data_IF_656000129011
#
_entry.id   IF_656000129011
#
_cell.length_a   1.000
_cell.length_b   1.000
_cell.length_c   1.000
_cell.angle_alpha   90.00
_cell.angle_beta   90.00
_cell.angle_gamma   90.00
#
_symmetry.space_group_name_H-M   'P 1'
#
loop_
_entity.id
_entity.type
_entity.pdbx_description
1 polymer ?
#
# COMPACT_ATOMS: atom_id res chain seq x y z
N UNK A 1 -11.28 -0.19 -22.61
CA UNK A 1 -10.54 -0.10 -21.39
C UNK A 1 -9.57 -0.86 -20.57
N UNK A 2 -8.52 -0.56 -20.09
CA UNK A 2 -7.56 -1.75 -19.32
C UNK A 2 -7.29 -1.39 -17.63
N UNK A 3 -7.07 -1.76 -16.73
CA UNK A 3 -6.75 -1.67 -15.33
C UNK A 3 -5.14 -1.25 -15.43
N UNK A 4 -4.49 -0.48 -15.22
CA UNK A 4 -3.00 0.18 -15.67
C UNK A 4 -2.68 0.46 -13.97
N UNK A 5 -2.53 1.31 -13.62
CA UNK A 5 -2.01 2.22 -12.46
C UNK A 5 -2.99 1.81 -11.17
N UNK A 6 -2.40 1.81 -10.21
CA UNK A 6 -3.14 2.22 -8.65
C UNK A 6 -1.72 3.26 -8.36
N UNK A 7 -2.61 4.72 -7.91
CA UNK A 7 -1.33 5.59 -7.88
C UNK A 7 -1.93 5.86 -6.27
N UNK A 8 -0.75 6.20 -5.82
CA UNK A 8 -1.38 7.06 -3.72
C UNK A 8 -0.46 7.90 -4.05
N UNK A 9 -1.12 8.94 -3.59
CA UNK A 9 -0.36 10.42 -3.65
C UNK A 9 0.13 9.91 -1.75
N UNK A 10 1.11 10.69 -1.77
CA UNK A 10 2.16 10.48 -0.77
C UNK A 10 2.75 11.36 -0.27
N UNK A 11 3.66 12.00 0.47
CA UNK A 11 4.40 13.02 1.01
C UNK A 11 5.62 12.43 0.40
N UNK A 12 6.26 11.56 0.94
CA UNK A 12 7.72 11.55 0.52
C UNK A 12 7.54 10.11 -0.37
N UNK A 13 7.75 9.68 -1.71
CA UNK A 13 7.80 8.71 -3.16
C UNK A 13 8.74 7.76 -2.13
N UNK A 14 10.02 8.03 -2.35
CA UNK A 14 11.27 7.29 -2.14
C UNK A 14 11.09 6.37 -0.53
N UNK A 15 10.09 7.31 0.79
CA UNK A 15 10.27 6.77 1.90
C UNK A 15 9.11 5.95 1.72
N UNK A 16 7.54 5.95 0.80
CA UNK A 16 7.14 4.67 0.57
C UNK A 16 7.33 3.55 -0.26
N UNK A 17 8.02 4.05 -1.13
CA UNK A 17 9.06 2.59 -1.78
C UNK A 17 10.07 1.43 -1.13
N UNK A 18 10.30 2.61 -0.41
CA UNK A 18 11.38 2.05 0.70
C UNK A 18 10.57 1.32 1.56
N UNK A 19 9.53 1.70 2.60
CA UNK A 19 8.87 1.01 3.03
C UNK A 19 8.04 -0.83 2.78
N UNK A 20 7.37 -0.03 1.39
CA UNK A 20 6.73 -1.46 1.20
C UNK A 20 7.70 -2.63 0.47
N UNK A 21 9.03 -2.07 -0.07
CA UNK A 21 9.98 -2.95 -0.14
C UNK A 21 10.39 -3.82 1.05
N UNK A 22 10.63 -2.95 2.27
CA UNK A 22 10.80 -3.76 3.74
C UNK A 22 9.43 -4.61 3.83
N UNK A 23 8.77 -3.68 4.22
CA UNK A 23 7.24 -4.50 4.69
C UNK A 23 6.84 -5.37 4.16
N UNK A 24 6.29 -5.47 2.72
CA UNK A 24 6.14 -6.40 2.00
C UNK A 24 6.51 -7.23 0.95
N UNK A 25 8.06 -7.28 0.46
CA UNK A 25 8.90 -7.75 -0.15
C UNK A 25 8.84 -7.55 -1.92
N UNK A 26 7.48 -6.36 -2.05
CA UNK A 26 8.31 -5.70 -3.63
C UNK A 26 9.54 -5.32 -3.97
N UNK A 27 9.62 -6.02 -5.38
CA UNK A 27 10.80 -4.76 -5.80
C UNK A 27 10.28 -3.85 -6.44
N UNK A 28 11.71 -2.44 -6.25
CA UNK A 28 11.57 -0.85 -6.85
C UNK A 28 11.96 -1.68 -8.34
N UNK A 29 10.36 -0.83 -9.41
CA UNK A 29 10.74 -0.67 -11.12
C UNK A 29 11.61 0.43 -10.93
N UNK A 30 11.11 1.37 -10.64
CA UNK A 30 11.77 2.85 -10.79
C UNK A 30 11.47 3.86 -9.47
N UNK A 31 12.52 5.03 -9.17
CA UNK A 31 12.05 6.20 -8.47
C UNK A 31 12.53 7.38 -9.94
N UNK A 32 11.09 8.17 -10.23
CA UNK A 32 11.78 9.32 -11.60
C UNK A 32 12.72 10.19 -10.43
N UNK A 33 13.78 10.92 -11.48
CA UNK A 33 14.66 11.79 -11.21
C UNK A 33 14.47 12.75 -10.08
N UNK A 34 13.10 13.32 -10.79
CA UNK A 34 12.42 14.57 -9.49
C UNK A 34 12.14 14.17 -7.98
N UNK A 35 11.81 13.14 -8.11
CA UNK A 35 11.68 12.29 -6.89
C UNK A 35 9.72 12.42 -6.45
N UNK A 36 9.29 12.94 -7.39
CA UNK A 36 7.97 12.69 -7.53
C UNK A 36 6.89 11.66 -8.21
N UNK A 37 7.51 10.67 -8.54
CA UNK A 37 6.78 9.46 -8.96
C UNK A 37 7.73 8.28 -8.74
N UNK A 38 7.61 7.14 -8.74
CA UNK A 38 7.79 5.91 -8.54
C UNK A 38 6.93 4.99 -8.64
N UNK A 39 7.29 3.40 -8.88
CA UNK A 39 6.68 2.59 -9.33
C UNK A 39 7.31 0.99 -8.52
N UNK A 40 6.61 0.17 -8.27
CA UNK A 40 6.77 -0.57 -7.58
C UNK A 40 6.47 -1.72 -8.66
N UNK A 41 7.33 -3.14 -8.82
CA UNK A 41 6.86 -4.44 -9.58
C UNK A 41 6.27 -4.84 -8.60
N UNK A 42 4.85 -5.33 -9.43
CA UNK A 42 3.39 -5.68 -8.40
C UNK A 42 2.74 -6.68 -9.67
N UNK A 43 3.40 -6.70 -10.79
CA UNK A 43 2.44 -7.70 -11.82
C UNK A 43 1.79 -6.88 -12.86
N UNK A 44 0.82 -6.96 -13.33
CA UNK A 44 0.08 -6.85 -14.95
C UNK A 44 -1.40 -5.32 -14.01
N UNK A 45 -0.83 -4.98 -12.95
CA UNK A 45 -1.35 -3.97 -12.04
C UNK A 45 -0.31 -2.96 -11.66
N UNK A 46 -0.06 -2.07 -11.58
CA UNK A 46 1.45 -1.42 -11.26
C UNK A 46 0.72 -0.59 -10.06
N UNK A 47 1.40 -0.88 -8.99
CA UNK A 47 1.34 -0.05 -7.28
C UNK A 47 2.10 0.74 -7.48
N UNK A 48 2.02 2.40 -7.37
CA UNK A 48 2.76 3.58 -8.02
C UNK A 48 2.47 4.31 -6.85
N UNK A 49 3.66 5.48 -6.56
CA UNK A 49 3.04 6.38 -5.76
C UNK A 49 3.24 7.64 -6.19
N UNK A 50 3.07 9.11 -6.24
CA UNK A 50 3.12 10.19 -6.67
C UNK A 50 3.08 11.22 -5.75
N UNK A 51 4.04 12.15 -5.49
CA UNK A 51 3.93 13.40 -4.32
C UNK A 51 2.56 14.31 -4.33
N UNK A 52 2.50 14.49 -3.31
CA UNK A 52 1.35 15.18 -3.04
C UNK A 52 1.65 16.87 -3.95
N UNK A 53 2.37 17.28 -4.02
CA UNK A 53 2.74 18.29 -4.73
C UNK A 53 2.37 17.68 -6.61
N UNK A 54 2.61 16.75 -6.76
CA UNK A 54 2.18 16.64 -8.31
C UNK A 54 0.59 16.47 -8.27
N UNK A 55 0.07 16.19 -7.04
CA UNK A 55 -1.39 16.16 -6.79
C UNK A 55 -2.17 17.72 -6.90
N UNK A 56 -1.31 18.31 -6.46
CA UNK A 56 -1.64 19.67 -6.03
C UNK A 56 -2.00 20.14 -7.48
N UNK A 57 -0.97 19.79 -8.05
CA UNK A 57 -0.71 20.17 -9.96
C UNK A 57 -1.87 19.72 -10.68
N UNK A 58 -2.59 18.33 -10.42
CA UNK A 58 -3.65 17.87 -11.12
C UNK A 58 -4.96 18.02 -10.30
N UNK A 59 -5.27 18.27 -9.47
CA UNK A 59 -6.42 18.50 -8.82
C UNK A 59 -5.98 19.78 -8.14
N UNK A 60 -6.74 21.21 -8.74
CA UNK A 60 -6.67 22.69 -8.02
C UNK A 60 -7.24 22.39 -6.61
N UNK A 61 -8.59 21.53 -6.32
CA UNK A 61 -9.31 21.85 -5.51
C UNK A 61 -9.05 20.87 -4.27
N UNK A 62 -8.03 20.49 -4.36
CA UNK A 62 -7.03 19.52 -3.84
C UNK A 62 -8.00 18.06 -3.40
N UNK A 63 -7.20 16.94 -2.29
CA UNK A 63 -7.70 16.14 -2.51
C UNK A 63 -7.61 15.57 -0.74
N UNK A 64 -8.21 14.92 -0.35
CA UNK A 64 -7.94 14.38 1.12
C UNK A 64 -6.70 13.08 1.05
N UNK A 65 -5.69 13.70 1.80
CA UNK A 65 -4.60 12.90 2.09
C UNK A 65 -4.68 11.73 2.73
N UNK A 66 -3.82 10.63 2.41
CA UNK A 66 -4.02 9.10 3.20
C UNK A 66 -3.49 9.52 4.58
N UNK A 67 -2.23 9.75 4.83
CA UNK A 67 -1.29 10.23 5.95
C UNK A 67 -1.97 11.36 6.95
N UNK A 68 -2.61 12.11 6.24
CA UNK A 68 -3.08 13.48 7.22
C UNK A 68 -4.83 12.91 7.48
N UNK A 69 -5.28 11.95 7.35
CA UNK A 69 -6.77 11.17 7.87
C UNK A 69 -6.57 11.12 9.21
N UNK A 70 -7.92 10.84 9.74
CA UNK A 70 -7.30 10.51 11.47
C UNK A 70 -7.56 8.64 11.50
N UNK A 71 -8.59 8.49 10.60
CA UNK A 71 -8.68 6.81 10.28
C UNK A 71 -7.94 6.74 8.66
N UNK A 72 -7.68 5.18 8.30
CA UNK A 72 -7.56 5.08 7.09
C UNK A 72 -8.56 5.73 6.67
N UNK A 73 -8.53 5.94 5.12
CA UNK A 73 -9.67 5.64 3.83
C UNK A 73 -10.20 4.93 3.70
N UNK A 74 -11.27 4.89 2.91
CA UNK A 74 -12.14 3.62 2.69
C UNK A 74 -12.09 2.75 1.21
N UNK A 75 -10.78 2.85 1.29
CA UNK A 75 -9.75 2.69 -0.11
C UNK A 75 -8.78 1.28 0.75
N UNK A 76 -8.62 0.43 0.00
CA UNK A 76 -7.39 -0.52 0.64
C UNK A 76 -6.85 -1.03 -0.61
N UNK A 77 -5.36 -1.91 -0.82
CA UNK A 77 -4.52 -2.63 -1.62
C UNK A 77 -4.54 -3.87 -0.76
N UNK A 78 -4.65 -5.12 -1.30
CA UNK A 78 -4.79 -6.28 -0.54
C UNK A 78 -3.47 -7.14 -1.48
N UNK A 79 -2.82 -7.38 -0.56
CA UNK A 79 -1.58 -8.28 -0.79
C UNK A 79 -2.12 -10.13 -0.43
N UNK A 80 -1.90 -11.34 -1.27
CA UNK A 80 -1.75 -12.15 -1.59
C UNK A 80 -0.48 -12.82 -0.62
N UNK A 81 -0.64 -13.63 0.24
CA UNK A 81 -0.12 -14.21 0.59
C UNK A 81 -0.07 -15.73 1.30
N UNK A 82 0.65 -16.65 1.62
CA UNK A 82 0.62 -17.68 1.96
C UNK A 82 0.80 -17.75 3.83
N UNK A 83 1.46 -17.43 3.86
CA UNK A 83 1.95 -17.24 5.62
C UNK A 83 1.56 -15.55 6.02
N UNK A 84 0.21 -15.66 6.61
CA UNK A 84 -0.08 -14.02 7.27
C UNK A 84 0.53 -13.69 8.37
N UNK A 85 0.73 -14.77 9.07
CA UNK A 85 1.58 -14.47 10.47
C UNK A 85 2.70 -13.94 9.98
N UNK A 86 3.74 -14.52 9.58
CA UNK A 86 4.80 -13.74 9.18
C UNK A 86 4.92 -12.57 8.79
N UNK A 87 3.73 -12.57 7.72
CA UNK A 87 3.53 -11.39 6.62
C UNK A 87 3.37 -10.29 7.27
N UNK A 88 2.10 -10.22 8.35
CA UNK A 88 1.50 -9.41 9.38
C UNK A 88 3.31 -8.69 10.17
N UNK A 89 3.82 -9.57 10.85
CA UNK A 89 4.73 -9.06 11.97
C UNK A 89 6.22 -8.57 11.10
N UNK A 90 6.22 -8.81 9.76
CA UNK A 90 7.40 -8.24 8.95
C UNK A 90 6.85 -6.76 8.86
N UNK A 91 5.34 -6.42 8.39
CA UNK A 91 5.16 -5.34 8.04
C UNK A 91 5.14 -4.37 9.44
N UNK A 92 4.87 -4.57 10.60
CA UNK A 92 4.93 -4.05 11.76
C UNK A 92 6.05 -3.70 12.30
N UNK A 93 7.16 -4.55 12.06
CA UNK A 93 8.59 -4.44 12.28
C UNK A 93 9.21 -3.47 11.52
N UNK A 94 8.40 -3.11 9.88
CA UNK A 94 8.68 -2.52 9.04
C UNK A 94 8.46 -1.25 9.76
N UNK A 95 7.69 -0.49 10.50
CA UNK A 95 6.83 0.69 10.61
C UNK A 95 5.28 0.82 10.56
N UNK A 96 4.65 -0.19 10.20
CA UNK A 96 2.83 -0.40 9.95
C UNK A 96 2.53 0.02 11.38
N UNK A 97 1.37 -0.05 11.41
CA UNK A 97 0.74 -0.01 12.85
C UNK A 97 -0.74 -0.98 12.13
N UNK A 98 -0.72 -1.85 13.48
CA UNK A 98 -1.93 -2.95 13.39
C UNK A 98 -3.04 -2.87 13.44
N UNK A 99 -4.05 -2.55 12.42
CA UNK A 99 -5.40 -2.32 12.15
C UNK A 99 -6.24 -3.55 12.67
N UNK A 100 -5.78 -4.50 12.37
CA UNK A 100 -6.69 -5.93 13.01
C UNK A 100 -5.66 -7.23 12.60
N UNK A 101 -5.79 -7.59 14.00
CA UNK A 101 -4.44 -8.83 13.61
C UNK A 101 -4.81 -9.96 12.51
N UNK A 102 -3.91 -10.90 12.83
CA UNK A 102 -4.66 -12.03 11.92
C UNK A 102 -6.01 -13.03 12.34
N UNK A 103 -6.92 -12.84 11.18
CA UNK A 103 -7.87 -13.58 11.88
C UNK A 103 -8.50 -14.53 10.10
N UNK A 104 -8.77 -15.86 10.82
CA UNK A 104 -9.16 -16.83 9.82
C UNK A 104 -11.01 -16.28 9.56
N UNK A 105 -11.69 -16.41 8.96
CA UNK A 105 -12.42 -15.82 7.69
C UNK A 105 -13.88 -17.29 7.90
N UNK A 106 -14.88 -17.05 7.64
CA UNK A 106 -15.44 -18.39 7.74
C UNK A 106 -15.38 -18.68 6.11
N UNK A 107 -15.27 -18.21 5.09
CA UNK A 107 -14.94 -18.62 4.00
C UNK A 107 -13.75 -19.04 3.46
N UNK A 108 -12.72 -19.35 4.60
CA UNK A 108 -11.49 -20.03 4.46
C UNK A 108 -10.14 -19.04 4.91
N UNK A 109 -10.16 -17.26 4.19
CA UNK A 109 -9.32 -16.84 4.02
C UNK A 109 -8.82 -16.76 5.91
N UNK A 110 -7.01 -16.44 5.36
CA UNK A 110 -7.21 -16.11 6.85
C UNK A 110 -6.78 -14.31 6.30
N UNK A 111 -6.89 -13.32 6.92
CA UNK A 111 -6.92 -11.65 6.82
C UNK A 111 -6.34 -11.01 7.74
N UNK A 112 -5.44 -9.91 8.06
CA UNK A 112 -5.14 -8.90 8.80
C UNK A 112 -5.15 -7.62 7.76
N UNK A 113 -4.92 -6.52 8.47
CA UNK A 113 -4.75 -5.40 8.09
C UNK A 113 -3.53 -4.32 9.09
N UNK A 114 -3.19 -3.24 8.56
CA UNK A 114 -2.08 -2.79 8.53
C UNK A 114 -2.32 -1.34 8.30
N UNK A 115 -2.11 -0.39 8.37
CA UNK A 115 -1.92 0.64 8.28
C UNK A 115 -0.19 1.61 7.75
N UNK A 116 0.05 1.97 6.59
CA UNK A 116 1.61 1.95 6.60
C UNK A 116 1.80 3.69 7.02
N UNK A 117 2.81 4.01 7.07
CA UNK A 117 3.42 5.35 7.66
C UNK A 117 2.71 6.22 6.68
N UNK A 118 2.44 6.33 5.28
CA UNK A 118 2.44 7.24 4.49
C UNK A 118 0.57 6.92 4.24
N UNK A 119 -0.18 6.33 5.33
CA UNK A 119 -1.61 6.24 5.32
C UNK A 119 -2.47 5.25 4.66
N UNK A 120 -1.72 4.44 3.84
CA UNK A 120 -2.61 3.37 2.89
C UNK A 120 -2.88 2.06 3.95
N UNK A 121 -3.88 2.02 3.55
CA UNK A 121 -4.81 0.79 4.20
C UNK A 121 -4.22 -0.64 3.63
N UNK A 122 -3.91 -1.30 3.66
CA UNK A 122 -3.41 -2.76 3.36
C UNK A 122 -3.80 -3.82 3.94
N UNK A 123 -4.40 -4.75 3.23
CA UNK A 123 -5.37 -5.99 3.52
C UNK A 123 -4.14 -7.17 2.96
N UNK A 124 -3.25 -7.47 3.73
CA UNK A 124 -2.99 -9.41 3.84
C UNK A 124 -4.04 -10.30 4.24
N UNK A 125 -3.62 -10.91 2.80
CA UNK A 125 -4.68 -12.26 2.74
C UNK A 125 -4.34 -13.31 2.37
N UNK A 126 -4.60 -14.51 2.84
CA UNK A 126 -4.34 -15.98 1.95
C UNK A 126 -5.01 -15.99 0.70
N UNK A 127 -4.48 -16.69 -0.21
CA UNK A 127 -5.45 -16.91 -1.47
C UNK A 127 -6.34 -17.91 -1.19
N UNK A 128 -7.76 -17.19 -2.27
CA UNK A 128 -8.96 -17.95 -1.89
C UNK A 128 -8.92 -19.30 -2.70
N UNK A 129 -9.74 -20.43 -1.97
CA UNK A 129 -9.44 -21.71 -2.41
C UNK A 129 -10.60 -21.32 -3.19
N UNK A 130 -10.91 -21.90 -4.28
CA UNK A 130 -11.90 -22.02 -5.08
C UNK A 130 -13.24 -22.80 -4.77
#
# INVERSE_FOLDING_TARGET
MKFGYTIIYVPDVAASLAFFEAAFGFARRFLHESGDYGELETGETTLAFAAHALGALNFPEGFVAADASAQPLGIEVAFVTPDIAQAHATALAAGASEVKAPESKPWGQTLSYVRCPDGTLVELCTPVSP
#
